data_IF_326167622011
#
_entry.id   IF_326167622011
#
_cell.length_a   1.000
_cell.length_b   1.000
_cell.length_c   1.000
_cell.angle_alpha   90.00
_cell.angle_beta   90.00
_cell.angle_gamma   90.00
#
_symmetry.space_group_name_H-M   'P 1'
#
loop_
_entity.id
_entity.type
_entity.pdbx_description
1 polymer ?
#
# COMPACT_ATOMS: atom_id res chain seq x y z
N UNK A 1 34.40 7.08 13.35
CA UNK A 1 33.75 5.80 11.88
C UNK A 1 33.83 6.66 11.07
N UNK A 2 32.64 7.70 11.71
CA UNK A 2 31.82 8.76 10.64
C UNK A 2 33.26 9.20 9.71
N UNK A 3 33.92 9.70 9.97
CA UNK A 3 35.43 10.41 9.87
C UNK A 3 35.57 9.85 8.37
N UNK A 4 35.87 8.42 8.79
CA UNK A 4 36.88 7.63 7.47
C UNK A 4 35.81 6.92 6.79
N UNK A 5 34.22 6.69 6.79
CA UNK A 5 33.61 6.74 5.96
C UNK A 5 33.06 8.10 5.10
N UNK A 6 33.31 9.07 5.70
CA UNK A 6 33.48 10.24 4.86
C UNK A 6 34.67 10.91 3.95
N UNK A 7 35.60 10.51 4.84
CA UNK A 7 36.78 10.45 3.55
C UNK A 7 36.69 9.27 2.58
N UNK A 8 36.30 8.16 2.92
CA UNK A 8 36.56 7.24 1.66
C UNK A 8 35.27 7.50 0.86
N UNK A 9 34.17 7.73 0.87
CA UNK A 9 32.98 8.49 0.33
C UNK A 9 33.38 9.59 -1.38
N UNK A 10 34.83 10.11 -0.20
CA UNK A 10 35.35 11.69 -1.62
C UNK A 10 36.51 10.94 -2.24
N UNK A 11 36.32 9.14 -1.85
CA UNK A 11 37.38 9.08 -3.09
C UNK A 11 37.03 8.59 -4.32
N UNK A 12 37.98 8.62 -5.41
CA UNK A 12 37.54 8.25 -6.80
C UNK A 12 36.91 6.78 -6.98
N UNK A 13 37.37 6.00 -6.27
CA UNK A 13 36.66 4.71 -5.70
C UNK A 13 35.47 4.43 -5.51
N UNK A 14 34.94 4.93 -4.39
CA UNK A 14 33.66 5.22 -3.86
C UNK A 14 32.76 5.57 -4.96
N UNK A 15 33.31 6.92 -6.04
CA UNK A 15 32.11 6.95 -7.22
C UNK A 15 32.24 6.44 -7.93
N UNK A 16 33.18 5.55 -8.39
CA UNK A 16 32.68 4.58 -8.91
C UNK A 16 32.23 3.25 -8.81
N UNK A 17 31.94 2.85 -7.55
CA UNK A 17 31.23 1.97 -6.75
C UNK A 17 29.24 2.53 -6.81
N UNK A 18 29.65 3.79 -6.38
CA UNK A 18 28.03 4.60 -6.23
C UNK A 18 27.47 4.17 -7.89
N UNK A 19 28.15 4.80 -8.82
CA UNK A 19 27.94 4.73 -10.68
C UNK A 19 27.14 2.95 -11.29
N UNK A 20 27.93 1.92 -10.12
CA UNK A 20 27.99 0.50 -10.54
C UNK A 20 26.69 0.29 -10.01
N UNK A 21 26.35 0.61 -8.44
CA UNK A 21 25.27 0.66 -7.17
C UNK A 21 23.50 1.28 -8.31
N UNK A 22 23.73 2.33 -8.67
CA UNK A 22 22.85 3.24 -8.98
C UNK A 22 22.18 2.80 -10.33
N UNK A 23 23.32 2.29 -11.52
CA UNK A 23 22.52 1.71 -12.89
C UNK A 23 21.80 0.80 -12.84
N UNK A 24 21.57 -0.36 -11.90
CA UNK A 24 20.46 -1.30 -11.98
C UNK A 24 19.16 -0.26 -11.38
N UNK A 25 19.35 0.54 -10.98
CA UNK A 25 18.08 1.15 -9.74
C UNK A 25 17.72 2.05 -11.07
N UNK A 26 18.59 2.81 -11.74
CA UNK A 26 18.04 3.59 -12.59
C UNK A 26 17.56 3.05 -14.18
N UNK A 27 18.00 2.26 -14.72
CA UNK A 27 17.84 1.42 -15.71
C UNK A 27 16.70 -0.04 -15.54
N UNK A 28 16.95 -0.89 -14.76
CA UNK A 28 15.86 -2.09 -13.99
C UNK A 28 14.68 -1.01 -13.28
N UNK A 29 14.85 -0.26 -12.70
CA UNK A 29 13.75 0.47 -11.79
C UNK A 29 13.21 -0.74 -10.49
N UNK A 30 12.85 0.07 -9.48
CA UNK A 30 12.59 -0.28 -8.10
C UNK A 30 11.36 -0.81 -8.20
N UNK A 31 10.21 -1.19 -9.61
CA UNK A 31 8.80 -0.82 -9.79
C UNK A 31 8.49 -2.68 -9.06
N UNK A 32 9.13 -3.71 -8.70
CA UNK A 32 8.82 -4.63 -8.57
C UNK A 32 9.06 -4.44 -7.16
N UNK A 33 10.19 -4.01 -6.41
CA UNK A 33 10.57 -4.09 -4.94
C UNK A 33 9.75 -3.18 -4.32
N UNK A 34 9.46 -2.24 -4.33
CA UNK A 34 8.44 -1.72 -4.22
C UNK A 34 7.06 -2.48 -3.63
N UNK A 35 6.44 -2.49 -5.26
CA UNK A 35 5.47 -2.79 -5.13
C UNK A 35 5.20 -4.27 -4.60
N UNK A 36 5.95 -5.24 -4.26
CA UNK A 36 5.54 -6.59 -3.68
C UNK A 36 4.93 -6.15 -2.32
N UNK A 37 4.97 -5.01 -1.70
CA UNK A 37 4.30 -5.09 -0.41
C UNK A 37 2.98 -4.52 -0.76
N UNK A 38 2.03 -4.99 -1.47
CA UNK A 38 0.68 -4.54 -1.36
C UNK A 38 -0.03 -5.27 0.31
N UNK A 39 0.39 -5.13 1.26
CA UNK A 39 0.36 -5.47 2.57
C UNK A 39 -1.20 -4.51 2.69
N UNK A 40 -1.43 -3.90 2.28
CA UNK A 40 -3.04 -2.77 2.30
C UNK A 40 -4.04 -3.36 1.51
N UNK A 41 -4.08 -5.06 1.63
CA UNK A 41 -5.43 -5.65 0.63
C UNK A 41 -6.36 -6.34 1.65
N UNK A 42 -7.44 -6.02 1.45
CA UNK A 42 -8.54 -6.74 2.66
C UNK A 42 -9.07 -7.99 1.75
N UNK A 43 -9.60 -7.67 0.63
CA UNK A 43 -10.16 -8.38 -0.49
C UNK A 43 -9.46 -8.49 -1.78
N UNK A 44 -9.42 -9.56 -2.77
CA UNK A 44 -9.22 -9.64 -4.35
C UNK A 44 -10.35 -10.15 -4.95
N UNK A 45 -10.59 -9.52 -5.48
CA UNK A 45 -11.55 -9.77 -6.58
C UNK A 45 -11.35 -10.08 -8.26
N UNK A 46 -11.06 -11.28 -8.68
CA UNK A 46 -10.07 -11.39 -9.91
C UNK A 46 -8.95 -10.96 -9.56
N UNK A 47 -8.64 -9.76 -10.49
CA UNK A 47 -7.86 -9.32 -10.69
C UNK A 47 -7.31 -7.57 -9.96
N UNK A 48 -8.86 -7.62 -9.05
CA UNK A 48 -9.05 -5.95 -8.73
C UNK A 48 -8.67 -6.35 -7.12
N UNK A 49 -7.92 -5.34 -6.70
CA UNK A 49 -7.55 -5.50 -5.42
C UNK A 49 -8.71 -4.26 -4.60
N UNK A 50 -9.01 -4.91 -3.38
CA UNK A 50 -9.83 -3.70 -2.68
C UNK A 50 -8.33 -3.33 -1.41
N UNK A 51 -8.25 -2.35 -1.18
CA UNK A 51 -7.63 -2.35 -0.28
C UNK A 51 -7.90 -1.79 1.14
N UNK A 52 -7.21 -1.85 1.64
CA UNK A 52 -7.46 -0.83 2.79
C UNK A 52 -8.42 1.01 3.26
N UNK A 53 -8.07 1.06 2.32
CA UNK A 53 -7.86 2.36 2.15
C UNK A 53 -9.20 2.72 1.38
N UNK A 54 -9.75 1.64 0.42
CA UNK A 54 -10.96 1.86 -0.12
C UNK A 54 -12.41 1.26 0.30
N UNK A 55 -12.03 0.44 1.76
CA UNK A 55 -12.55 0.52 3.06
C UNK A 55 -13.19 1.37 3.79
N UNK A 56 -11.97 2.32 4.20
CA UNK A 56 -12.12 3.80 4.82
C UNK A 56 -12.94 4.46 4.53
N UNK A 57 -12.59 4.88 2.88
CA UNK A 57 -13.29 5.31 1.97
C UNK A 57 -14.67 5.22 1.90
N UNK A 58 -15.24 4.19 2.03
CA UNK A 58 -16.21 3.40 1.57
C UNK A 58 -16.57 3.90 3.35
N UNK A 59 -16.46 3.27 4.49
CA UNK A 59 -17.10 3.71 5.50
C UNK A 59 -17.44 5.62 5.72
N UNK A 60 -16.22 6.43 5.30
CA UNK A 60 -16.50 7.73 5.14
C UNK A 60 -17.75 8.15 4.62
N UNK A 61 -18.02 7.48 3.54
CA UNK A 61 -19.24 8.27 2.33
C UNK A 61 -19.74 7.35 3.10
N UNK A 62 -20.49 6.12 3.48
CA UNK A 62 -21.53 5.72 4.14
C UNK A 62 -22.61 6.86 5.13
N UNK A 63 -21.66 7.78 5.23
CA UNK A 63 -22.21 8.64 6.37
C UNK A 63 -22.79 8.05 7.57
N UNK A 64 -21.94 7.10 8.37
CA UNK A 64 -22.03 6.35 8.84
C UNK A 64 -21.72 6.94 10.52
N UNK A 65 -22.52 7.10 12.15
CA UNK A 65 -21.87 7.70 12.74
C UNK A 65 -20.71 7.03 13.13
N UNK A 66 -19.81 7.73 13.72
CA UNK A 66 -18.83 7.02 14.16
C UNK A 66 -18.84 6.51 15.65
N UNK A 67 -19.53 6.84 16.47
CA UNK A 67 -20.40 6.67 17.63
C UNK A 67 -20.91 5.05 17.44
N UNK A 68 -22.10 5.20 16.77
CA UNK A 68 -22.58 3.62 16.39
C UNK A 68 -21.73 2.28 15.41
N UNK A 69 -20.67 3.19 14.85
CA UNK A 69 -19.50 2.11 14.14
C UNK A 69 -19.01 1.80 15.51
N UNK A 70 -18.19 2.58 16.83
CA UNK A 70 -17.58 1.95 18.06
C UNK A 70 -18.63 1.17 18.92
N UNK A 71 -19.88 1.75 19.32
CA UNK A 71 -20.86 0.75 20.03
C UNK A 71 -21.01 -0.37 18.98
N UNK A 72 -21.12 -0.48 17.94
CA UNK A 72 -21.40 -1.91 17.02
C UNK A 72 -20.11 -2.55 16.75
N UNK A 73 -19.18 -2.62 16.93
CA UNK A 73 -18.12 -3.27 16.84
C UNK A 73 -17.86 -4.90 17.37
N UNK A 74 -18.38 -4.91 18.38
CA UNK A 74 -18.47 -6.64 18.80
C UNK A 74 -20.10 -7.00 18.06
N UNK A 75 -20.44 -6.57 17.00
CA UNK A 75 -21.63 -6.65 16.29
C UNK A 75 -21.53 -6.81 14.64
N UNK A 76 -20.53 -7.39 14.30
CA UNK A 76 -20.09 -7.59 12.77
C UNK A 76 -20.54 -6.27 12.14
N UNK A 77 -20.16 -4.89 11.93
CA UNK A 77 -20.57 -4.16 12.01
C UNK A 77 -19.44 -3.83 10.14
N UNK A 78 -18.51 -3.92 10.75
CA UNK A 78 -17.34 -3.87 10.11
C UNK A 78 -17.77 -5.29 9.00
N UNK A 79 -17.66 -6.58 8.93
CA UNK A 79 -18.02 -7.08 7.93
C UNK A 79 -19.01 -6.98 7.13
N UNK A 80 -20.46 -6.19 7.99
CA UNK A 80 -21.55 -5.96 6.78
C UNK A 80 -21.13 -4.75 6.50
N UNK A 81 -20.06 -3.43 6.68
CA UNK A 81 -20.01 -2.66 5.54
C UNK A 81 -18.52 -3.52 4.70
N UNK A 82 -17.85 -4.56 4.86
CA UNK A 82 -16.98 -4.69 4.32
C UNK A 82 -17.86 -5.62 3.12
N UNK A 83 -18.78 -6.61 3.22
CA UNK A 83 -19.60 -7.14 2.39
C UNK A 83 -20.50 -6.15 1.42
N UNK A 84 -20.66 -4.93 1.87
CA UNK A 84 -21.34 -3.87 1.34
C UNK A 84 -20.58 -3.60 0.24
N UNK A 85 -19.33 -3.12 0.54
CA UNK A 85 -18.26 -2.68 -0.49
C UNK A 85 -18.05 -3.73 -1.56
N UNK A 86 -17.62 -4.94 -1.04
CA UNK A 86 -17.81 -6.09 -2.10
C UNK A 86 -18.51 -6.37 -3.09
N UNK A 87 -19.86 -6.11 -2.67
CA UNK A 87 -20.99 -6.24 -3.27
C UNK A 87 -20.73 -4.96 -4.45
N UNK A 88 -20.69 -3.74 -4.03
CA UNK A 88 -21.07 -2.92 -5.08
C UNK A 88 -19.68 -3.11 -5.84
N UNK A 89 -18.89 -3.29 -5.54
CA UNK A 89 -17.33 -3.33 -6.07
C UNK A 89 -17.57 -4.56 -7.73
N UNK A 90 -18.21 -5.95 -7.31
CA UNK A 90 -19.11 -6.72 -7.88
C UNK A 90 -19.84 -6.14 -9.03
N UNK A 91 -20.60 -5.71 -8.41
CA UNK A 91 -21.82 -4.84 -9.43
C UNK A 91 -21.02 -3.67 -10.22
N UNK A 92 -20.25 -3.27 -10.41
CA UNK A 92 -19.25 -2.19 -10.68
C UNK A 92 -18.27 -2.85 -11.64
N UNK A 93 -18.10 -4.78 -11.60
CA UNK A 93 -17.67 -5.16 -12.51
C UNK A 93 -18.39 -5.74 -13.84
N UNK A 94 -19.48 -6.53 -13.25
CA UNK A 94 -21.02 -6.55 -14.27
C UNK A 94 -21.38 -5.64 -15.35
N UNK A 95 -21.74 -4.31 -14.79
CA UNK A 95 -22.07 -3.70 -15.66
C UNK A 95 -21.20 -2.97 -16.50
#
# INVERSE_FOLDING_TARGET
MLDSIRKFSKTFFAKILLVIVIIPFVFWGMGGVFNSGNTNSLAKINSINISTQDFIDHINQSNINQDIIREKLNNNILEELLAELISKKLLDLEI
#
